data_IF_061832383747
#
_entry.id   IF_061832383747
#
_cell.length_a   1.000
_cell.length_b   1.000
_cell.length_c   1.000
_cell.angle_alpha   90.00
_cell.angle_beta   90.00
_cell.angle_gamma   90.00
#
_symmetry.space_group_name_H-M   'P 1'
#
loop_
_entity.id
_entity.type
_entity.pdbx_description
1 polymer ?
#
# COMPACT_ATOMS: atom_id res chain seq x y z
N UNK A 1 24.77 8.02 -11.36
CA UNK A 1 23.84 9.31 -10.61
C UNK A 1 23.05 8.36 -10.26
N UNK A 2 21.77 8.29 -10.73
CA UNK A 2 20.48 7.31 -10.05
C UNK A 2 20.73 7.11 -8.92
N UNK A 3 21.59 6.39 -8.34
CA UNK A 3 21.74 5.66 -7.06
C UNK A 3 21.59 6.39 -5.71
N UNK A 4 22.06 7.82 -6.44
CA UNK A 4 22.21 8.72 -5.22
C UNK A 4 21.05 9.18 -4.84
N UNK A 5 19.94 9.70 -6.11
CA UNK A 5 18.96 10.60 -6.05
C UNK A 5 18.07 9.75 -4.70
N UNK A 6 18.03 8.15 -4.98
CA UNK A 6 16.77 7.52 -3.87
C UNK A 6 17.25 7.26 -2.45
N UNK A 7 18.84 7.19 -2.61
CA UNK A 7 18.78 7.76 -1.25
C UNK A 7 18.38 9.10 -0.45
N UNK A 8 18.84 9.84 -1.26
CA UNK A 8 18.29 11.11 -0.47
C UNK A 8 17.29 11.23 -0.04
N UNK A 9 16.19 10.71 -1.09
CA UNK A 9 14.59 10.10 -1.40
C UNK A 9 14.35 9.29 0.04
N UNK A 10 15.42 8.40 0.46
CA UNK A 10 14.76 7.59 1.07
C UNK A 10 15.03 8.27 2.57
N UNK A 11 15.99 8.95 2.54
CA UNK A 11 16.81 9.86 4.12
C UNK A 11 15.44 10.61 4.49
N UNK A 12 15.03 11.57 3.37
CA UNK A 12 13.63 12.38 3.41
C UNK A 12 12.37 11.54 4.09
N UNK A 13 12.36 10.65 3.30
CA UNK A 13 11.27 9.88 4.38
C UNK A 13 11.34 9.09 5.50
N UNK A 14 12.70 8.55 5.78
CA UNK A 14 13.02 8.30 6.88
C UNK A 14 12.60 9.40 8.10
N UNK A 15 12.93 11.00 7.60
CA UNK A 15 12.63 11.90 8.48
C UNK A 15 11.40 12.54 8.57
N UNK A 16 10.91 12.56 7.33
CA UNK A 16 9.02 12.80 7.50
C UNK A 16 8.51 12.06 8.19
N UNK A 17 8.70 10.36 8.04
CA UNK A 17 7.76 9.31 8.41
C UNK A 17 8.58 8.56 10.05
N UNK A 18 9.25 9.06 10.36
CA UNK A 18 9.68 7.93 11.55
C UNK A 18 9.05 7.05 12.01
N UNK A 19 7.91 7.44 12.58
CA UNK A 19 6.95 6.40 13.09
C UNK A 19 6.43 5.20 12.50
N UNK A 20 6.18 5.28 11.35
CA UNK A 20 5.97 4.55 10.30
C UNK A 20 7.24 3.37 10.07
N UNK A 21 7.89 4.09 9.84
CA UNK A 21 9.41 3.16 9.38
C UNK A 21 9.73 2.15 10.71
N UNK A 22 9.61 3.00 11.80
CA UNK A 22 10.07 2.16 13.22
C UNK A 22 9.19 1.23 13.35
N UNK A 23 7.80 1.43 12.83
CA UNK A 23 6.78 0.41 12.95
C UNK A 23 7.18 -0.88 12.24
N UNK A 24 7.49 -0.37 10.82
CA UNK A 24 7.82 -1.25 9.83
C UNK A 24 8.82 -2.23 10.56
N UNK A 25 9.73 -1.76 11.13
CA UNK A 25 11.19 -2.30 10.80
C UNK A 25 10.83 -3.46 12.28
N UNK A 26 9.95 -2.73 13.44
CA UNK A 26 9.76 -3.62 14.02
C UNK A 26 8.85 -4.96 13.96
N UNK A 27 7.68 -5.07 12.87
CA UNK A 27 7.25 -5.84 12.37
C UNK A 27 7.67 -6.73 11.27
N UNK A 28 8.57 -5.97 10.96
CA UNK A 28 9.14 -7.01 9.49
C UNK A 28 10.81 -7.43 9.71
N UNK A 29 11.49 -6.94 10.59
CA UNK A 29 12.77 -7.37 11.15
C UNK A 29 13.87 -6.52 10.40
N UNK A 30 13.45 -6.01 9.87
CA UNK A 30 14.71 -5.27 8.36
C UNK A 30 14.27 -3.34 8.24
N UNK A 31 15.05 -2.66 7.86
CA UNK A 31 14.95 -1.13 7.60
C UNK A 31 14.87 -1.51 6.04
N UNK A 32 13.30 -0.89 5.39
CA UNK A 32 12.79 -0.55 4.52
C UNK A 32 13.85 -0.02 3.02
N UNK A 33 13.56 -0.11 1.93
CA UNK A 33 13.92 0.94 1.05
C UNK A 33 12.66 1.44 0.25
N UNK A 34 11.78 1.83 1.03
CA UNK A 34 10.78 2.67 0.02
C UNK A 34 10.94 3.47 -1.50
N UNK A 35 12.13 4.17 -1.29
CA UNK A 35 12.55 4.42 -2.89
C UNK A 35 12.82 3.77 -3.78
N UNK A 36 12.76 2.53 -3.67
CA UNK A 36 13.38 1.74 -4.39
C UNK A 36 13.08 -0.22 -3.94
N UNK A 37 11.69 -0.61 -3.64
CA UNK A 37 11.37 -1.48 -2.88
C UNK A 37 11.19 -2.60 -3.82
N UNK A 38 12.36 -3.53 -2.68
CA UNK A 38 12.78 -5.23 -3.03
C UNK A 38 11.79 -5.93 -3.62
N UNK A 39 10.84 -5.98 -2.19
CA UNK A 39 9.52 -7.38 -1.73
C UNK A 39 8.44 -6.61 -1.62
N UNK A 40 7.09 -7.20 -1.05
CA UNK A 40 5.82 -6.89 -1.72
C UNK A 40 5.62 -6.31 -0.36
N UNK A 41 6.32 -6.12 0.75
CA UNK A 41 6.27 -5.64 2.13
C UNK A 41 6.19 -3.94 1.84
N UNK A 42 8.01 -3.94 1.25
CA UNK A 42 8.39 -2.32 0.86
C UNK A 42 7.32 -1.87 0.06
N UNK A 43 6.85 -2.78 -1.01
CA UNK A 43 5.75 -1.58 -1.79
C UNK A 43 4.34 -1.74 -1.30
N UNK A 44 4.06 -2.60 -0.23
CA UNK A 44 2.69 -1.73 0.64
C UNK A 44 3.07 -1.04 1.44
N UNK A 45 4.14 -0.72 1.80
CA UNK A 45 4.51 0.38 2.53
C UNK A 45 4.67 1.68 1.32
N UNK A 46 4.71 1.87 0.85
CA UNK A 46 4.93 2.93 -0.53
C UNK A 46 3.29 3.37 -0.58
N UNK A 47 2.59 2.17 -0.83
CA UNK A 47 1.17 2.45 -0.97
C UNK A 47 0.85 3.43 0.11
N UNK A 48 0.98 3.11 1.22
CA UNK A 48 0.80 3.93 2.86
C UNK A 48 1.10 5.32 2.76
N UNK A 49 2.54 5.50 1.97
CA UNK A 49 3.19 6.43 2.27
C UNK A 49 2.88 7.68 0.99
N UNK A 50 1.86 6.82 0.06
CA UNK A 50 1.73 8.04 -1.34
C UNK A 50 -0.17 7.54 -1.71
N UNK A 51 -0.44 6.58 -1.88
CA UNK A 51 -1.54 6.27 -1.91
C UNK A 51 -2.43 6.05 -0.69
N UNK A 52 -3.11 7.36 -0.94
CA UNK A 52 -4.06 7.80 0.00
C UNK A 52 -6.22 7.68 -0.51
N UNK A 53 -5.98 6.78 -2.05
CA UNK A 53 -7.38 7.16 -2.36
C UNK A 53 -8.24 6.07 -1.36
N UNK A 54 -9.07 7.06 -0.63
CA UNK A 54 -10.22 6.63 -0.22
C UNK A 54 -10.94 5.75 -0.40
N UNK A 55 -11.23 5.16 -1.83
CA UNK A 55 -11.57 3.90 -2.15
C UNK A 55 -11.22 2.54 -1.89
N UNK A 56 -9.63 2.81 -1.62
CA UNK A 56 -8.76 1.84 -1.79
C UNK A 56 -9.22 0.69 -0.76
N UNK A 57 -10.23 1.50 0.71
CA UNK A 57 -10.36 0.18 1.48
C UNK A 57 -11.59 -0.64 1.03
N UNK A 58 -12.15 0.03 -0.06
CA UNK A 58 -13.16 -0.58 -0.37
C UNK A 58 -13.37 -1.61 -1.53
N UNK A 59 -12.77 -0.92 -2.83
CA UNK A 59 -11.51 -1.78 -2.99
C UNK A 59 -11.00 -3.58 -3.25
N UNK A 60 -9.95 -3.10 -1.87
CA UNK A 60 -9.44 -4.36 -1.80
C UNK A 60 -10.04 -5.42 -1.08
N UNK A 61 -11.42 -4.80 -0.63
CA UNK A 61 -11.97 -6.02 0.30
C UNK A 61 -13.16 -6.36 -0.95
N UNK A 62 -12.99 -7.55 -1.04
CA UNK A 62 -13.19 -8.64 -2.06
C UNK A 62 -15.15 -8.24 -2.51
N UNK A 63 -15.41 -8.67 -0.79
CA UNK A 63 -17.08 -8.80 -0.61
C UNK A 63 -17.52 -7.39 -0.74
N UNK A 64 -17.28 -5.93 -0.08
CA UNK A 64 -17.51 -4.77 -0.29
C UNK A 64 -17.49 -4.58 -1.97
N UNK A 65 -16.02 -4.64 -2.77
CA UNK A 65 -16.28 -4.63 -3.41
C UNK A 65 -17.23 -5.38 -4.78
N UNK A 66 -17.56 -6.67 -4.44
CA UNK A 66 -18.40 -7.43 -4.69
C UNK A 66 -20.02 -6.86 -4.46
N UNK A 67 -19.90 -5.89 -3.14
CA UNK A 67 -21.68 -5.51 -2.79
C UNK A 67 -21.72 -4.44 -3.93
N UNK A 68 -20.48 -3.73 -3.82
CA UNK A 68 -20.58 -2.18 -4.76
C UNK A 68 -20.48 -2.60 -6.21
N UNK A 69 -20.21 -3.52 -6.67
CA UNK A 69 -20.53 -3.76 -7.99
C UNK A 69 -22.01 -4.40 -8.65
N UNK A 70 -22.65 -5.28 -7.78
CA UNK A 70 -23.84 -6.01 -7.77
C UNK A 70 -24.64 -4.78 -7.60
N UNK A 71 -24.44 -3.49 -6.60
CA UNK A 71 -25.15 -2.13 -6.51
C UNK A 71 -25.51 -1.15 -7.81
N UNK A 72 -24.34 -1.51 -8.47
CA UNK A 72 -24.10 -0.22 -9.52
C UNK A 72 -24.51 -1.18 -10.50
N UNK A 73 -24.11 -2.37 -10.93
CA UNK A 73 -24.42 -3.36 -12.36
C UNK A 73 -25.43 -4.32 -11.56
N UNK A 74 -26.92 -4.06 -12.02
CA UNK A 74 -27.55 -5.51 -11.59
C UNK A 74 -27.35 -6.77 -12.23
N UNK A 75 -27.09 -6.42 -13.57
CA UNK A 75 -27.15 -7.62 -15.19
C UNK A 75 -25.82 -8.30 -14.52
N UNK A 76 -25.02 -7.61 -13.55
CA UNK A 76 -23.78 -8.65 -13.78
C UNK A 76 -24.10 -10.10 -12.56
N UNK A 77 -23.35 -11.22 -13.39
CA UNK A 77 -23.52 -12.67 -12.71
C UNK A 77 -22.06 -12.33 -11.58
N UNK A 78 -22.57 -12.07 -10.21
CA UNK A 78 -21.73 -12.32 -8.91
C UNK A 78 -21.86 -13.75 -8.49
N UNK A 79 -20.87 -14.32 -8.40
CA UNK A 79 -21.13 -15.52 -7.19
C UNK A 79 -21.62 -15.47 -5.91
N UNK A 80 -22.52 -16.42 -5.33
CA UNK A 80 -22.74 -16.67 -4.26
C UNK A 80 -21.56 -16.71 -3.07
N UNK A 81 -21.48 -15.71 -1.99
CA UNK A 81 -20.45 -16.23 -0.88
C UNK A 81 -21.16 -16.37 0.24
N UNK A 82 -20.22 -17.11 1.32
CA UNK A 82 -20.77 -17.82 2.50
C UNK A 82 -20.76 -16.30 3.12
#
# INVERSE_FOLDING_TARGET
MQHRFFRLFDIWLYVRHPFLMLSYFRNMGYWPRPSQPRNYNEKMLWRKLFDHDPRLPQRINKLRCKQHIGEKFPDIRLPTTL
#
